data_IF_779816960794
#
_entry.id   IF_779816960794
#
_cell.length_a   1.000
_cell.length_b   1.000
_cell.length_c   1.000
_cell.angle_alpha   90.00
_cell.angle_beta   90.00
_cell.angle_gamma   90.00
#
_symmetry.space_group_name_H-M   'P 1'
#
loop_
_entity.id
_entity.type
_entity.pdbx_description
1 polymer ?
#
# COMPACT_ATOMS: atom_id res chain seq x y z
N UNK A 1 7.84 1.29 9.44
CA UNK A 1 9.08 1.91 10.53
C UNK A 1 10.08 2.61 10.26
N UNK A 2 10.74 2.28 8.40
CA UNK A 2 11.58 2.84 7.71
C UNK A 2 11.73 4.48 7.58
N UNK A 3 10.19 4.97 7.35
CA UNK A 3 9.52 6.28 7.19
C UNK A 3 9.57 6.51 8.25
N UNK A 4 9.46 6.48 9.71
CA UNK A 4 9.67 7.58 11.16
C UNK A 4 11.48 7.44 11.03
N UNK A 5 11.69 6.24 11.00
CA UNK A 5 13.09 6.33 11.18
C UNK A 5 14.10 7.28 10.57
N UNK A 6 13.81 7.32 9.15
CA UNK A 6 14.33 8.59 8.34
C UNK A 6 14.34 9.88 8.80
N UNK A 7 12.85 10.11 9.46
CA UNK A 7 12.11 11.29 9.46
C UNK A 7 12.81 11.79 10.93
N UNK A 8 13.13 10.81 11.74
CA UNK A 8 13.78 11.27 13.20
C UNK A 8 14.93 11.31 13.01
N UNK A 9 15.98 10.29 12.44
CA UNK A 9 17.60 10.64 12.06
C UNK A 9 17.83 11.63 11.35
N UNK A 10 16.88 12.34 10.04
CA UNK A 10 17.26 13.49 9.66
C UNK A 10 16.96 14.90 10.08
N UNK A 11 15.90 14.82 11.05
CA UNK A 11 15.25 16.07 11.80
C UNK A 11 14.56 16.89 10.68
N UNK A 12 13.97 15.69 9.78
CA UNK A 12 12.96 16.98 8.40
C UNK A 12 11.67 17.43 8.79
N UNK A 13 11.22 18.45 8.22
CA UNK A 13 10.01 19.05 8.82
C UNK A 13 9.03 17.83 7.87
N UNK A 14 9.46 17.23 6.74
CA UNK A 14 8.42 16.03 6.14
C UNK A 14 9.17 15.30 5.55
N UNK A 15 8.90 13.23 6.26
CA UNK A 15 8.99 12.44 5.36
C UNK A 15 7.74 11.98 4.46
N UNK A 16 8.34 11.48 3.23
CA UNK A 16 7.37 11.29 2.11
C UNK A 16 7.71 9.69 1.79
N UNK A 17 6.63 8.77 1.56
CA UNK A 17 7.00 7.61 1.01
C UNK A 17 6.91 7.47 -0.41
N UNK A 18 7.81 6.82 -1.13
CA UNK A 18 7.36 7.44 -2.73
C UNK A 18 7.88 5.64 -3.57
N UNK A 19 7.44 5.47 -4.55
CA UNK A 19 7.27 4.61 -4.84
C UNK A 19 7.71 4.39 -6.75
N UNK A 20 8.27 3.66 -7.16
CA UNK A 20 8.53 3.93 -8.79
C UNK A 20 7.99 3.00 -9.37
N UNK A 21 7.16 3.22 -10.27
CA UNK A 21 6.11 2.99 -10.98
C UNK A 21 6.11 2.90 -12.72
N UNK A 22 5.95 2.03 -13.16
CA UNK A 22 6.21 2.11 -14.66
C UNK A 22 4.78 2.98 -15.60
N UNK A 23 3.65 2.30 -14.77
CA UNK A 23 2.94 3.16 -15.47
C UNK A 23 2.20 4.08 -14.27
N UNK A 24 2.42 5.14 -14.13
CA UNK A 24 2.05 6.31 -12.74
C UNK A 24 1.07 7.06 -12.43
N UNK A 25 0.07 6.91 -13.56
CA UNK A 25 -0.81 7.31 -14.01
C UNK A 25 -1.89 7.53 -12.89
N UNK A 26 -2.52 8.14 -12.57
CA UNK A 26 -3.72 8.94 -11.33
C UNK A 26 -3.18 9.08 -9.83
N UNK A 27 -1.13 8.92 -9.86
CA UNK A 27 -0.95 9.50 -8.73
C UNK A 27 -0.51 10.49 -8.77
N UNK A 28 0.02 11.36 -7.90
CA UNK A 28 1.13 12.65 -7.66
C UNK A 28 2.49 12.20 -8.26
N UNK A 29 3.23 13.26 -8.86
CA UNK A 29 4.59 12.78 -9.57
C UNK A 29 5.66 13.56 -8.44
N UNK A 30 6.66 12.76 -8.00
CA UNK A 30 7.82 13.17 -7.10
C UNK A 30 8.88 14.33 -8.03
N UNK A 31 9.03 15.65 -7.94
CA UNK A 31 9.79 16.54 -8.38
C UNK A 31 11.18 16.57 -8.10
N UNK A 32 11.58 16.57 -8.66
CA UNK A 32 13.23 16.39 -7.86
C UNK A 32 14.26 17.31 -8.70
N UNK A 33 14.98 18.44 -7.66
CA UNK A 33 15.96 19.50 -8.55
C UNK A 33 17.46 17.74 -9.29
N UNK A 34 18.13 18.95 -9.66
CA UNK A 34 19.27 17.99 -10.51
C UNK A 34 20.50 17.93 -9.13
N UNK A 35 20.03 18.19 -8.10
CA UNK A 35 20.80 17.88 -6.68
C UNK A 35 20.33 16.48 -5.77
N UNK A 36 19.12 16.00 -6.46
CA UNK A 36 18.42 15.08 -6.36
C UNK A 36 17.36 14.98 -5.00
N UNK A 37 16.89 17.01 -4.92
CA UNK A 37 16.36 16.77 -3.47
C UNK A 37 14.72 17.35 -4.05
N UNK A 38 14.19 16.82 -3.09
CA UNK A 38 12.93 16.83 -3.70
C UNK A 38 12.18 18.44 -3.56
N UNK A 39 11.55 18.87 -4.40
CA UNK A 39 10.90 20.47 -5.14
C UNK A 39 9.39 20.33 -4.19
N UNK A 40 8.65 19.60 -5.09
CA UNK A 40 7.55 20.02 -4.59
C UNK A 40 6.68 18.25 -5.40
N UNK A 41 5.38 18.07 -4.80
CA UNK A 41 4.51 16.88 -6.16
C UNK A 41 3.58 17.71 -7.02
N UNK A 42 3.25 17.15 -7.94
CA UNK A 42 2.74 17.32 -8.81
C UNK A 42 1.60 16.21 -8.87
N UNK A 43 0.32 16.67 -8.74
CA UNK A 43 -0.85 15.98 -8.60
C UNK A 43 -1.54 15.14 -10.59
N UNK A 44 -1.77 14.38 -10.83
CA UNK A 44 -2.50 13.60 -12.14
C UNK A 44 -2.29 14.58 -13.21
N UNK A 45 -3.67 15.57 -12.12
CA UNK A 45 -4.95 16.37 -13.20
C UNK A 45 -4.00 17.57 -13.61
N UNK A 46 -3.30 18.38 -12.58
CA UNK A 46 -1.99 19.20 -12.46
C UNK A 46 -1.09 19.74 -13.42
N UNK A 47 -0.15 18.16 -13.23
CA UNK A 47 0.74 17.89 -14.62
C UNK A 47 0.69 17.68 -15.61
N UNK A 48 1.93 18.64 -16.24
CA UNK A 48 2.02 18.64 -17.29
C UNK A 48 3.14 17.00 -18.60
N UNK A 49 2.36 17.24 -19.59
CA UNK A 49 2.73 16.06 -20.50
C UNK A 49 4.65 15.44 -19.86
N UNK A 50 5.46 16.54 -19.31
CA UNK A 50 6.71 15.85 -19.36
C UNK A 50 6.82 15.57 -17.56
N UNK A 51 6.11 15.72 -16.65
CA UNK A 51 5.76 15.55 -15.50
C UNK A 51 5.11 13.98 -15.19
N UNK A 52 3.89 13.82 -16.34
CA UNK A 52 2.94 12.73 -16.17
C UNK A 52 4.06 11.54 -16.20
N UNK A 53 4.98 11.37 -17.63
CA UNK A 53 6.01 10.45 -17.62
C UNK A 53 7.36 9.95 -16.64
N UNK A 54 6.92 10.53 -15.57
CA UNK A 54 7.98 10.80 -14.36
C UNK A 54 7.59 9.68 -13.69
N UNK A 55 8.11 8.57 -12.89
CA UNK A 55 8.30 7.45 -12.75
C UNK A 55 8.02 7.04 -11.21
N UNK A 56 8.59 8.11 -10.69
CA UNK A 56 8.50 8.44 -9.27
C UNK A 56 7.23 9.06 -8.90
N UNK A 57 6.76 8.30 -8.05
CA UNK A 57 4.98 8.84 -7.34
C UNK A 57 4.57 8.62 -6.00
N UNK A 58 4.34 9.73 -5.79
CA UNK A 58 3.58 10.30 -3.91
C UNK A 58 2.64 8.77 -4.19
N UNK A 59 3.10 8.06 -2.73
CA UNK A 59 2.07 7.38 -2.37
C UNK A 59 0.78 8.01 -1.50
N UNK A 60 1.27 9.18 -0.66
CA UNK A 60 0.26 9.55 -0.18
C UNK A 60 0.53 9.10 1.43
N UNK A 61 1.63 8.54 2.18
CA UNK A 61 1.91 8.16 3.20
C UNK A 61 3.10 9.61 3.53
N UNK A 62 2.90 10.05 4.67
CA UNK A 62 3.72 11.17 5.24
C UNK A 62 4.23 11.23 7.09
N UNK A 63 5.16 11.79 7.25
CA UNK A 63 5.43 11.87 8.52
C UNK A 63 6.01 13.25 9.07
N UNK A 64 5.51 14.04 9.39
CA UNK A 64 5.59 15.76 9.39
C UNK A 64 5.71 15.89 11.07
N UNK A 65 7.15 16.57 11.50
CA UNK A 65 6.75 17.68 12.27
C UNK A 65 5.99 18.51 12.08
N UNK A 66 5.27 18.72 13.77
CA UNK A 66 3.71 19.56 14.05
C UNK A 66 4.09 20.90 13.34
N UNK A 67 5.03 21.62 13.48
CA UNK A 67 5.21 23.13 13.65
C UNK A 67 5.47 23.00 11.94
N UNK A 68 6.32 22.50 10.95
CA UNK A 68 6.30 22.30 9.77
C UNK A 68 5.03 22.23 9.17
N UNK A 69 4.24 21.40 9.58
CA UNK A 69 2.94 21.26 9.06
C UNK A 69 2.19 22.12 9.02
N UNK A 70 1.98 22.87 10.16
CA UNK A 70 0.83 23.92 10.04
C UNK A 70 1.31 24.74 9.26
N UNK A 71 2.11 25.31 9.54
CA UNK A 71 3.23 26.17 8.82
C UNK A 71 2.85 26.44 7.16
N UNK A 72 3.27 24.99 6.62
CA UNK A 72 2.91 24.22 5.09
C UNK A 72 1.19 24.27 5.20
N UNK A 73 0.24 23.76 6.07
CA UNK A 73 -1.25 24.17 5.62
C UNK A 73 -1.75 25.88 5.49
N UNK A 74 -1.25 26.40 6.09
CA UNK A 74 -1.29 28.06 6.01
C UNK A 74 -1.11 28.65 4.61
N UNK A 75 -0.12 28.27 4.66
CA UNK A 75 -0.06 28.69 2.75
C UNK A 75 -0.07 27.98 1.77
N UNK A 76 -0.59 27.37 1.86
CA UNK A 76 -1.68 26.07 0.49
C UNK A 76 -2.95 27.01 0.24
N UNK A 77 -2.70 27.01 -1.09
CA UNK A 77 -4.12 27.83 -1.81
C UNK A 77 -4.80 26.74 -2.46
N UNK A 78 -6.02 26.44 -2.96
CA UNK A 78 -6.88 25.80 -4.21
C UNK A 78 -6.66 26.71 -4.87
N UNK A 79 -5.40 26.64 -5.87
CA UNK A 79 -4.96 27.31 -7.26
C UNK A 79 -4.53 26.50 -8.01
N UNK A 80 -5.47 25.28 -8.31
CA UNK A 80 -5.22 23.75 -9.12
C UNK A 80 -6.66 23.38 -9.92
N UNK A 81 -6.44 22.84 -10.52
CA UNK A 81 -7.73 22.36 -11.64
C UNK A 81 -8.54 21.70 -10.48
N UNK A 82 -8.74 21.25 -9.48
CA UNK A 82 -9.66 20.66 -8.69
C UNK A 82 -10.40 21.69 -7.65
N UNK A 83 -9.76 23.06 -7.73
CA UNK A 83 -10.34 24.10 -6.55
C UNK A 83 -9.89 23.52 -5.61
N UNK A 84 -8.59 22.68 -4.84
CA UNK A 84 -9.03 21.94 -3.95
C UNK A 84 -7.66 22.15 -3.26
N UNK A 85 -7.57 22.24 -1.53
CA UNK A 85 -6.53 22.12 -0.78
C UNK A 85 -5.25 21.06 -0.77
N UNK A 86 -4.45 21.01 -1.63
CA UNK A 86 -4.01 19.78 -1.55
C UNK A 86 -3.12 19.61 -0.72
N UNK A 87 -2.78 18.57 0.47
CA UNK A 87 -1.39 18.02 1.06
C UNK A 87 -0.45 18.12 0.84
N UNK A 88 -0.07 17.96 -0.37
CA UNK A 88 1.16 17.68 -1.46
C UNK A 88 1.61 18.59 -1.81
N UNK A 89 1.14 20.38 -1.89
CA UNK A 89 1.35 21.92 -2.18
C UNK A 89 2.05 22.12 -0.80
N UNK A 90 1.79 21.11 0.49
CA UNK A 90 2.70 21.47 1.35
C UNK A 90 4.49 21.35 1.61
N UNK A 91 4.60 20.46 0.61
CA UNK A 91 5.96 20.23 0.61
C UNK A 91 6.78 21.36 -0.43
N UNK A 92 6.13 21.68 -1.31
CA UNK A 92 6.36 23.12 -2.27
C UNK A 92 6.46 24.26 -1.50
N UNK A 93 5.25 24.63 -0.10
CA UNK A 93 5.90 25.79 0.47
C UNK A 93 7.31 25.14 1.57
N UNK A 94 7.26 24.52 1.87
CA UNK A 94 8.49 23.66 2.97
C UNK A 94 9.80 23.67 1.98
N UNK A 95 9.96 23.19 1.07
CA UNK A 95 11.27 23.50 0.47
C UNK A 95 11.75 24.67 -0.14
N UNK A 96 10.65 25.20 -0.35
CA UNK A 96 11.19 27.05 -0.65
C UNK A 96 11.31 27.73 0.85
N UNK A 97 10.86 27.29 1.43
CA UNK A 97 11.11 28.10 3.14
C UNK A 97 12.43 27.54 3.66
N UNK A 98 13.31 26.49 2.97
CA UNK A 98 14.32 25.88 3.33
C UNK A 98 13.98 24.79 4.48
N UNK A 99 13.09 24.35 4.51
CA UNK A 99 12.56 23.69 6.01
C UNK A 99 12.80 21.69 4.83
N UNK A 100 13.70 21.22 5.87
CA UNK A 100 14.20 20.01 5.08
C UNK A 100 12.89 18.73 4.74
N UNK A 101 12.78 18.51 3.40
CA UNK A 101 11.99 17.39 3.30
C UNK A 101 12.94 16.05 2.47
N UNK A 102 12.71 14.82 3.28
CA UNK A 102 13.29 13.70 2.88
C UNK A 102 12.13 12.68 2.52
N UNK A 103 12.40 12.04 1.31
CA UNK A 103 11.75 10.83 0.88
C UNK A 103 12.67 9.31 1.35
N UNK A 104 11.60 7.96 1.28
CA UNK A 104 11.85 6.59 1.50
C UNK A 104 11.21 6.31 1.07
N UNK A 105 11.79 5.61 -0.56
CA UNK A 105 11.39 4.83 -1.81
C UNK A 105 11.05 3.52 -1.00
N UNK A 106 9.82 3.07 -1.25
CA UNK A 106 9.37 1.82 -0.88
C UNK A 106 9.99 0.66 -1.62
N UNK A 107 9.78 -0.74 -1.52
CA UNK A 107 10.42 -1.89 -2.65
C UNK A 107 9.23 -2.49 -2.93
N UNK A 108 7.72 -2.54 -2.51
CA UNK A 108 6.83 -3.16 -2.40
C UNK A 108 5.90 -1.86 -2.92
N UNK A 109 5.70 -1.80 -3.74
CA UNK A 109 4.31 -0.67 -4.55
C UNK A 109 2.82 -1.08 -3.77
N UNK A 110 2.84 -2.53 -3.94
CA UNK A 110 1.21 -2.89 -3.87
C UNK A 110 1.13 -2.96 -2.73
N UNK A 111 2.15 -2.75 -1.76
CA UNK A 111 1.02 -2.05 -0.27
C UNK A 111 0.84 -0.85 -0.33
N UNK A 112 1.08 -0.39 -1.47
CA UNK A 112 0.46 1.36 -1.12
C UNK A 112 -0.47 1.40 -2.40
N UNK A 113 -1.19 0.63 -3.00
CA UNK A 113 -2.09 0.63 -3.98
C UNK A 113 -3.36 1.58 -3.43
N UNK A 114 -3.66 2.53 -4.28
CA UNK A 114 -4.60 3.32 -3.78
C UNK A 114 -6.03 2.20 -4.27
N UNK A 115 -7.53 2.76 -3.53
CA UNK A 115 -8.14 1.99 -3.82
C UNK A 115 -9.33 3.19 -4.17
N UNK A 116 -9.70 3.73 -5.29
CA UNK A 116 -10.85 4.80 -6.02
C UNK A 116 -11.88 4.00 -6.50
N UNK A 117 -11.93 2.80 -7.07
CA UNK A 117 -13.16 2.38 -8.05
C UNK A 117 -13.07 0.64 -7.15
N UNK A 118 -14.11 0.46 -8.12
CA UNK A 118 -14.55 -1.63 -7.79
C UNK A 118 -13.50 -2.19 -8.43
N UNK A 119 -12.83 -1.80 -9.88
CA UNK A 119 -11.38 -2.40 -10.41
C UNK A 119 -10.80 -2.34 -9.79
N UNK A 120 -9.89 -1.26 -8.75
CA UNK A 120 -9.08 -1.54 -7.95
C UNK A 120 -9.18 -1.80 -7.06
N UNK A 121 -10.22 -2.19 -6.64
CA UNK A 121 -10.65 -3.28 -5.08
C UNK A 121 -10.17 -4.83 -5.73
N UNK A 122 -10.58 -4.73 -6.28
CA UNK A 122 -10.57 -6.92 -7.12
C UNK A 122 -8.99 -6.30 -7.25
N UNK A 123 -8.01 -5.80 -7.59
CA UNK A 123 -6.71 -5.87 -7.55
C UNK A 123 -6.49 -5.98 -6.37
N UNK A 124 -6.19 -4.81 -5.53
CA UNK A 124 -5.73 -4.92 -3.92
C UNK A 124 -6.33 -6.39 -3.41
N UNK A 125 -7.36 -6.76 -3.66
CA UNK A 125 -7.92 -8.38 -3.17
C UNK A 125 -6.84 -9.38 -3.88
N UNK A 126 -6.71 -9.23 -4.68
CA UNK A 126 -6.04 -10.49 -5.35
C UNK A 126 -4.42 -10.49 -4.85
N UNK A 127 -3.63 -8.80 -4.52
CA UNK A 127 -2.48 -8.76 -3.89
C UNK A 127 -3.10 -9.21 -2.65
N UNK A 128 -3.53 -9.02 -1.96
CA UNK A 128 -3.78 -9.87 -0.57
C UNK A 128 -3.86 -10.80 -0.41
N UNK A 129 -5.07 -11.74 -1.42
CA UNK A 129 -5.22 -13.30 -1.21
C UNK A 129 -4.06 -14.00 -1.70
N UNK A 130 -2.82 -13.46 -2.12
CA UNK A 130 -1.54 -13.81 -2.58
C UNK A 130 -0.85 -14.00 -1.48
N UNK A 131 -0.63 -13.02 -0.95
CA UNK A 131 -0.17 -12.81 0.29
C UNK A 131 -0.73 -13.69 1.64
N UNK A 132 -1.69 -14.40 1.68
CA UNK A 132 -2.73 -15.07 2.40
C UNK A 132 -1.97 -16.48 2.04
N UNK A 133 -2.29 -16.42 0.73
CA UNK A 133 -1.94 -17.77 0.56
C UNK A 133 -0.55 -18.28 0.53
N UNK A 134 0.31 -17.46 -0.03
CA UNK A 134 1.93 -18.02 0.22
C UNK A 134 2.03 -17.84 1.91
N UNK A 135 1.80 -17.04 2.79
CA UNK A 135 1.62 -17.36 4.38
C UNK A 135 1.22 -18.93 4.83
N UNK A 136 0.06 -18.84 4.03
CA UNK A 136 -0.26 -20.70 4.31
C UNK A 136 0.43 -21.74 4.37
N UNK A 137 0.73 -21.47 2.95
CA UNK A 137 1.75 -22.61 2.03
C UNK A 137 2.90 -22.73 2.87
N UNK A 138 3.55 -21.48 3.28
CA UNK A 138 4.73 -21.10 4.29
C UNK A 138 4.95 -22.40 5.01
N UNK A 139 3.64 -22.32 6.07
CA UNK A 139 3.72 -23.15 7.07
C UNK A 139 3.35 -24.44 6.83
N UNK A 140 3.36 -25.12 5.93
CA UNK A 140 3.59 -26.28 5.86
C UNK A 140 2.01 -27.24 5.02
N UNK A 141 1.25 -26.01 4.47
CA UNK A 141 0.08 -26.13 4.02
C UNK A 141 0.03 -26.54 2.76
N UNK A 142 -0.44 -27.57 2.56
CA UNK A 142 -0.95 -27.68 0.72
C UNK A 142 -2.21 -26.83 0.15
N UNK A 143 -2.19 -25.92 -0.59
CA UNK A 143 -3.37 -25.42 -1.44
C UNK A 143 -3.09 -25.86 -2.68
N UNK A 144 -3.87 -26.78 -3.64
CA UNK A 144 -3.75 -27.55 -4.90
C UNK A 144 -4.00 -25.86 -6.17
N UNK A 145 -4.92 -25.42 -5.72
CA UNK A 145 -4.78 -24.39 -6.87
C UNK A 145 -5.47 -22.87 -6.00
N UNK A 146 -3.85 -22.43 -5.93
CA UNK A 146 -4.09 -20.97 -4.78
C UNK A 146 -5.07 -19.59 -5.95
N UNK A 147 -5.57 -19.98 -7.32
CA UNK A 147 -5.98 -19.24 -7.87
C UNK A 147 -7.63 -18.96 -7.69
N UNK A 148 -8.04 -20.60 -7.46
CA UNK A 148 -9.15 -20.87 -7.12
C UNK A 148 -9.81 -20.97 -5.84
N UNK A 149 -8.50 -21.19 -4.69
CA UNK A 149 -8.98 -20.85 -3.55
C UNK A 149 -9.06 -19.55 -2.78
N UNK A 150 -9.96 -19.47 -2.15
CA UNK A 150 -9.99 -18.22 -0.86
C UNK A 150 -9.64 -18.55 0.12
N UNK A 151 -9.34 -18.17 0.94
CA UNK A 151 -8.68 -17.90 2.65
C UNK A 151 -8.71 -16.29 2.85
N UNK A 152 -9.63 -16.41 4.30
CA UNK A 152 -9.87 -14.96 4.62
C UNK A 152 -8.53 -14.89 5.19
N UNK A 153 -8.80 -13.80 5.75
CA UNK A 153 -7.56 -13.19 6.84
C UNK A 153 -7.91 -13.38 8.54
N UNK A 154 -6.80 -14.46 9.26
CA UNK A 154 -6.88 -14.79 10.59
C UNK A 154 -7.44 -16.05 10.41
N UNK A 155 -7.85 -17.06 9.56
CA UNK A 155 -7.97 -18.39 9.41
C UNK A 155 -6.64 -19.31 10.00
N UNK A 156 -6.81 -19.89 10.91
CA UNK A 156 -5.43 -21.06 11.43
C UNK A 156 -5.63 -22.65 10.30
N UNK A 157 -4.80 -22.82 9.55
CA UNK A 157 -4.78 -23.90 9.29
C UNK A 157 -3.20 -24.47 9.72
N UNK A 158 -3.26 -25.78 10.41
CA UNK A 158 -2.12 -26.48 11.13
C UNK A 158 -1.63 -27.02 9.53
N UNK A 159 0.03 -27.69 9.93
CA UNK A 159 0.84 -27.94 9.17
C UNK A 159 0.12 -29.65 8.39
N UNK A 160 0.58 -29.74 6.98
CA UNK A 160 -0.02 -31.14 6.64
C UNK A 160 -1.12 -31.59 6.08
N UNK A 161 -1.84 -30.43 6.12
CA UNK A 161 -3.71 -30.28 5.72
C UNK A 161 -3.51 -29.80 4.39
N UNK A 162 -4.44 -30.47 3.41
CA UNK A 162 -4.77 -29.69 2.22
C UNK A 162 -5.71 -29.19 2.01
N UNK A 163 -5.68 -28.52 0.90
CA UNK A 163 -7.04 -27.81 0.27
C UNK A 163 -7.01 -27.90 -0.87
N UNK A 164 -8.07 -28.35 -1.30
CA UNK A 164 -8.86 -28.76 -2.32
C UNK A 164 -9.42 -27.16 -3.06
N UNK A 165 -9.31 -27.37 -4.83
CA UNK A 165 -9.33 -26.27 -5.38
C UNK A 165 -10.98 -26.16 -5.00
N UNK A 166 -11.54 -24.75 -5.53
CA UNK A 166 -12.59 -24.32 -5.13
C UNK A 166 -13.45 -23.35 -3.50
N UNK A 167 -12.40 -23.89 -2.96
CA UNK A 167 -12.78 -23.97 -1.55
C UNK A 167 -13.09 -22.53 -1.09
N UNK A 168 -13.58 -22.05 -0.02
CA UNK A 168 -13.87 -20.89 0.29
C UNK A 168 -13.91 -20.89 2.06
N UNK A 169 -12.94 -20.47 2.89
CA UNK A 169 -13.07 -20.67 4.07
C UNK A 169 -12.74 -19.18 4.80
N UNK A 170 -13.69 -18.96 5.26
CA UNK A 170 -14.21 -17.28 5.76
C UNK A 170 -12.99 -17.32 7.25
N UNK A 171 -13.10 -15.79 7.89
CA UNK A 171 -12.41 -15.53 8.90
C UNK A 171 -12.54 -16.30 10.20
N UNK A 172 -11.96 -16.52 11.39
CA UNK A 172 -12.46 -17.35 12.23
C UNK A 172 -12.48 -18.93 12.00
N UNK A 173 -12.12 -19.70 10.98
CA UNK A 173 -11.83 -20.70 11.08
C UNK A 173 -10.62 -21.29 11.74
N UNK A 174 -10.70 -22.56 12.00
CA UNK A 174 -9.97 -22.94 12.79
C UNK A 174 -9.52 -24.32 11.81
N UNK A 175 -8.28 -25.17 11.48
CA UNK A 175 -8.21 -26.73 10.81
C UNK A 175 -7.28 -27.03 11.71
N UNK A 176 -7.64 -28.57 12.10
CA UNK A 176 -6.13 -29.10 12.49
C UNK A 176 -5.17 -29.54 11.34
N UNK A 177 -4.72 -30.55 11.76
CA UNK A 177 -3.46 -31.02 10.67
C UNK A 177 -3.88 -32.24 10.10
N UNK A 178 -2.88 -32.53 9.30
CA UNK A 178 -3.82 -33.70 8.11
C UNK A 178 -4.86 -34.06 7.37
N UNK A 179 -5.42 -32.59 7.62
CA UNK A 179 -6.95 -32.59 6.84
C UNK A 179 -6.68 -32.31 5.32
N UNK A 180 -8.26 -32.83 5.03
CA UNK A 180 -8.38 -32.78 3.40
C UNK A 180 -9.60 -31.98 3.30
N UNK A 181 -9.58 -30.70 2.81
CA UNK A 181 -10.31 -29.74 2.89
C UNK A 181 -10.85 -29.58 1.41
N UNK A 182 -11.97 -29.35 1.11
CA UNK A 182 -12.62 -29.32 -0.44
C UNK A 182 -12.66 -30.33 -0.99
N UNK A 183 -12.83 -30.51 -2.19
CA UNK A 183 -12.94 -29.29 -2.89
C UNK A 183 -14.54 -28.49 -2.99
N UNK A 184 -14.65 -27.05 -3.46
CA UNK A 184 -15.90 -26.87 -3.01
C UNK A 184 -16.83 -26.85 -2.01
N UNK A 185 -15.81 -26.71 -0.85
CA UNK A 185 -16.18 -26.49 0.32
C UNK A 185 -16.19 -24.71 0.96
N UNK A 186 -17.63 -24.87 1.87
CA UNK A 186 -17.38 -23.33 2.20
C UNK A 186 -17.48 -23.73 3.72
N UNK A 187 -16.39 -23.26 4.23
CA UNK A 187 -16.41 -23.54 5.86
C UNK A 187 -16.72 -21.35 6.41
N UNK A 188 -17.88 -21.79 7.03
CA UNK A 188 -18.10 -20.05 7.52
C UNK A 188 -17.48 -19.84 8.97
N UNK A 189 -17.84 -18.64 9.35
CA UNK A 189 -17.15 -18.16 11.06
C UNK A 189 -17.55 -19.09 11.81
N UNK A 190 -16.29 -19.21 12.85
CA UNK A 190 -16.03 -20.48 14.12
C UNK A 190 -16.86 -21.79 13.58
N UNK A 191 -16.22 -22.39 12.55
CA UNK A 191 -16.26 -23.68 12.45
C UNK A 191 -14.58 -24.48 12.39
N UNK A 192 -15.07 -24.72 13.22
CA UNK A 192 -13.66 -25.90 14.00
C UNK A 192 -13.49 -27.27 13.47
N UNK A 193 -12.36 -27.68 12.85
CA UNK A 193 -12.37 -29.22 12.07
C UNK A 193 -11.18 -29.36 13.19
N UNK A 194 -10.89 -30.66 13.34
CA UNK A 194 -10.15 -31.19 14.46
C UNK A 194 -8.60 -31.85 13.73
N UNK A 195 -8.05 -32.39 14.48
CA UNK A 195 -7.15 -33.20 13.47
C UNK A 195 -7.61 -34.57 12.87
N UNK A 196 -6.78 -35.16 11.97
CA UNK A 196 -7.35 -36.01 11.17
C UNK A 196 -6.21 -37.60 12.13
#
# INVERSE_FOLDING_TARGET
RKLIEKHVSSNAGATLLTAQLKNPTGYGRVIRSSASKIVKIVEELDASIYEKVIEEINVGVYCFNKRPLFYGLEKIKPDNKKEEYYLTDTIEVLTKSNILVESVTTNDPDEFLGVNTRAELGKAELVMRKRILTRIMDSGVTVIDPDNTYIEHGVEIKKDTVIYPYTFIENNVKIGSNCSIGPFARLRPGTVVGDR
#
